data_IF_343197907372
#
_entry.id   IF_343197907372
#
_cell.length_a   1.000
_cell.length_b   1.000
_cell.length_c   1.000
_cell.angle_alpha   90.00
_cell.angle_beta   90.00
_cell.angle_gamma   90.00
#
_symmetry.space_group_name_H-M   'P 1'
#
loop_
_entity.id
_entity.type
_entity.pdbx_description
1 polymer ?
#
# COMPACT_ATOMS: atom_id res chain seq x y z
N UNK A 1 -3.08 -12.52 -5.41
CA UNK A 1 -2.48 -12.88 -6.01
C UNK A 1 -0.93 -13.14 -5.15
N UNK A 2 0.42 -11.87 -6.02
CA UNK A 2 1.55 -12.06 -5.75
C UNK A 2 2.20 -12.55 -3.91
N UNK A 3 1.10 -11.45 -3.35
CA UNK A 3 0.66 -12.30 -1.60
C UNK A 3 0.84 -13.55 -1.50
N UNK A 4 -0.34 -14.13 -1.80
CA UNK A 4 -0.57 -15.28 -1.63
C UNK A 4 0.58 -16.49 -1.99
N UNK A 5 1.54 -16.57 -3.33
CA UNK A 5 2.69 -16.37 -3.26
C UNK A 5 4.02 -16.42 -2.51
N UNK A 6 3.87 -15.20 -2.10
CA UNK A 6 4.94 -14.91 -1.19
C UNK A 6 5.38 -14.97 0.56
N UNK A 7 3.63 -14.78 0.59
CA UNK A 7 3.49 -15.31 2.29
C UNK A 7 2.90 -15.92 2.97
N UNK A 8 2.97 -16.16 3.97
CA UNK A 8 2.37 -17.38 5.01
C UNK A 8 0.66 -16.75 5.35
N UNK A 9 0.27 -16.51 4.26
CA UNK A 9 -0.55 -15.47 5.15
C UNK A 9 -1.84 -16.83 5.12
N UNK A 10 -2.85 -16.79 5.47
CA UNK A 10 -3.82 -18.11 5.86
C UNK A 10 -4.90 -17.57 4.70
N UNK A 11 -5.73 -16.15 4.84
CA UNK A 11 -6.17 -15.60 4.34
C UNK A 11 -6.18 -14.40 3.75
N UNK A 12 -6.56 -13.86 2.37
CA UNK A 12 -6.06 -12.44 1.93
C UNK A 12 -7.46 -11.73 1.52
N UNK A 13 -7.78 -10.49 1.54
CA UNK A 13 -9.45 -9.98 0.98
C UNK A 13 -8.67 -8.57 0.69
N UNK A 14 -8.92 -8.49 -0.50
CA UNK A 14 -8.81 -7.36 -0.96
C UNK A 14 -9.84 -6.13 -0.77
N UNK A 15 -9.97 -5.06 -0.81
CA UNK A 15 -10.88 -3.90 -1.01
C UNK A 15 -10.93 -2.97 -2.36
N UNK A 16 -11.91 -3.25 -3.07
CA UNK A 16 -11.76 -2.59 -4.35
C UNK A 16 -12.78 -1.80 -4.34
N UNK A 17 -13.06 -0.65 -4.68
CA UNK A 17 -14.01 0.53 -5.28
C UNK A 17 -14.16 0.72 -6.63
N UNK A 18 -13.69 0.57 -7.78
CA UNK A 18 -14.03 -0.21 -8.78
C UNK A 18 -14.53 -1.22 -9.66
N UNK A 19 -15.84 -1.32 -9.71
CA UNK A 19 -16.80 -2.74 -9.87
C UNK A 19 -16.02 -3.28 -11.10
N UNK A 20 -15.26 -2.57 -12.54
CA UNK A 20 -14.94 -3.72 -13.24
C UNK A 20 -13.46 -4.21 -12.82
N UNK A 21 -12.46 -3.19 -11.63
CA UNK A 21 -11.62 -4.20 -11.31
C UNK A 21 -12.07 -4.80 -9.88
N UNK A 22 -12.96 -5.13 -9.41
CA UNK A 22 -12.74 -5.74 -8.52
C UNK A 22 -13.55 -7.14 -9.21
N UNK A 23 -14.29 -6.80 -9.87
CA UNK A 23 -14.98 -8.56 -10.97
C UNK A 23 -13.41 -9.18 -11.87
N UNK A 24 -12.32 -8.30 -12.13
CA UNK A 24 -11.33 -8.95 -13.13
C UNK A 24 -10.54 -9.18 -12.01
N UNK A 25 -10.40 -8.99 -10.63
CA UNK A 25 -9.67 -9.68 -9.68
C UNK A 25 -10.49 -10.90 -9.48
N UNK A 26 -11.69 -10.74 -8.77
CA UNK A 26 -12.34 -12.26 -8.39
C UNK A 26 -12.22 -13.12 -9.62
N UNK A 27 -12.53 -12.78 -11.05
CA UNK A 27 -11.90 -14.02 -12.20
C UNK A 27 -10.52 -14.36 -12.15
N UNK A 28 -9.70 -13.46 -12.09
CA UNK A 28 -7.82 -13.76 -11.64
C UNK A 28 -7.96 -14.76 -10.48
N UNK A 29 -8.65 -14.55 -9.69
CA UNK A 29 -8.85 -15.53 -8.19
C UNK A 29 -8.95 -17.24 -8.78
N UNK A 30 -10.18 -16.99 -9.50
CA UNK A 30 -10.72 -18.00 -9.72
C UNK A 30 -10.18 -19.47 -10.98
N UNK A 31 -9.47 -18.24 -11.58
CA UNK A 31 -8.62 -18.86 -12.49
C UNK A 31 -7.10 -19.63 -12.55
N UNK A 32 -6.83 -18.99 -11.03
CA UNK A 32 -5.84 -19.59 -10.60
C UNK A 32 -6.13 -20.67 -9.79
N UNK A 33 -7.46 -20.82 -9.01
CA UNK A 33 -8.05 -22.03 -8.14
C UNK A 33 -7.69 -21.10 -6.27
N UNK A 34 -8.14 -19.63 -6.57
CA UNK A 34 -7.19 -19.32 -4.85
C UNK A 34 -8.54 -19.00 -4.30
N UNK A 35 -9.89 -19.31 -4.69
CA UNK A 35 -11.28 -18.70 -3.64
C UNK A 35 -11.27 -19.05 -2.64
N UNK A 36 -10.60 -20.27 -2.06
CA UNK A 36 -10.65 -20.78 -0.48
C UNK A 36 -9.46 -19.82 0.37
N UNK A 37 -8.68 -18.97 -0.16
CA UNK A 37 -7.35 -18.35 0.41
C UNK A 37 -7.60 -16.37 -0.05
N UNK A 38 -8.11 -16.18 -1.25
CA UNK A 38 -8.07 -14.97 -2.10
C UNK A 38 -9.78 -14.38 -1.90
N UNK A 39 -10.15 -13.31 -1.14
CA UNK A 39 -11.85 -13.12 -1.40
C UNK A 39 -11.28 -11.30 -1.95
N UNK A 40 -12.36 -10.99 -2.71
CA UNK A 40 -12.28 -9.49 -3.22
C UNK A 40 -13.94 -8.60 -3.20
N UNK A 41 -13.63 -7.79 -2.11
CA UNK A 41 -14.99 -6.70 -1.41
C UNK A 41 -14.99 -5.69 -2.04
N UNK A 42 -15.86 -5.91 -3.28
CA UNK A 42 -16.09 -4.12 -3.79
C UNK A 42 -16.79 -3.60 -3.04
N UNK A 43 -16.33 -1.92 -2.43
CA UNK A 43 -16.34 -0.80 -1.17
C UNK A 43 -15.97 0.30 -1.46
N UNK A 44 -15.99 0.93 -0.67
CA UNK A 44 -15.19 2.48 -0.45
C UNK A 44 -14.41 2.02 1.01
N UNK A 45 -12.95 2.41 1.16
CA UNK A 45 -12.34 2.58 2.47
C UNK A 45 -12.71 2.87 3.40
N UNK A 46 -13.90 4.14 3.21
CA UNK A 46 -14.16 4.95 4.01
C UNK A 46 -15.51 4.66 4.77
N UNK A 47 -16.03 3.36 3.95
CA UNK A 47 -16.81 2.45 4.89
C UNK A 47 -16.50 1.07 4.97
N UNK A 48 -15.14 0.92 5.06
CA UNK A 48 -14.88 -0.40 5.42
C UNK A 48 -15.44 -1.12 6.64
N UNK A 49 -15.63 0.03 7.84
CA UNK A 49 -16.75 0.08 9.16
C UNK A 49 -18.09 -0.96 8.93
N UNK A 50 -18.51 -0.99 7.86
CA UNK A 50 -19.42 -1.61 7.47
C UNK A 50 -19.69 -3.00 7.04
N UNK A 51 -18.08 -2.90 6.72
CA UNK A 51 -17.88 -4.05 5.57
C UNK A 51 -16.83 -5.31 6.47
N UNK A 52 -16.66 -4.62 8.01
CA UNK A 52 -15.24 -5.66 8.35
C UNK A 52 -15.40 -5.48 9.88
N UNK A 53 -15.65 -6.23 10.81
CA UNK A 53 -15.17 -5.88 11.68
C UNK A 53 -14.03 -5.10 12.29
N UNK A 54 -13.82 -4.48 13.63
CA UNK A 54 -12.93 -3.86 14.36
C UNK A 54 -11.61 -4.81 14.70
N UNK A 55 -10.63 -4.84 14.27
CA UNK A 55 -9.24 -5.48 14.98
C UNK A 55 -9.25 -7.46 14.39
N UNK A 56 -9.87 -7.06 13.21
CA UNK A 56 -10.16 -8.31 12.05
C UNK A 56 -9.20 -8.82 11.62
N UNK A 57 -7.76 -7.97 11.37
CA UNK A 57 -6.46 -7.75 10.47
C UNK A 57 -5.36 -7.87 11.41
N UNK A 58 -4.45 -8.76 11.32
CA UNK A 58 -2.85 -8.43 11.63
C UNK A 58 -2.29 -8.04 10.52
N UNK A 59 -1.97 -7.29 9.11
CA UNK A 59 -1.58 -7.19 8.40
C UNK A 59 -2.72 -6.30 7.46
N UNK A 60 -2.43 -5.29 6.88
CA UNK A 60 -2.92 -3.97 6.18
C UNK A 60 -2.04 -3.88 4.96
N UNK A 61 -2.60 -3.91 4.04
CA UNK A 61 -1.57 -3.01 2.97
C UNK A 61 -2.25 -2.26 1.82
N UNK A 62 -1.26 -0.82 1.44
CA UNK A 62 -1.71 -0.13 0.79
C UNK A 62 -1.08 0.41 -0.27
N UNK A 63 -1.30 0.69 -1.50
CA UNK A 63 -0.34 1.30 -2.80
C UNK A 63 -1.82 2.48 -2.95
N UNK A 64 -1.77 3.67 -2.18
CA UNK A 64 -2.51 4.80 -2.50
C UNK A 64 -2.28 5.71 -3.54
N UNK A 65 -3.33 6.62 -4.35
CA UNK A 65 -2.92 7.30 -5.34
C UNK A 65 -2.34 8.16 -4.57
N UNK A 66 -1.37 8.74 -5.56
CA UNK A 66 -0.10 9.52 -4.31
C UNK A 66 -0.18 11.11 -5.05
N UNK A 67 -0.89 11.59 -5.66
CA UNK A 67 -1.52 13.09 -6.19
C UNK A 67 -2.11 13.68 -4.93
N UNK A 68 -1.78 14.96 -5.34
CA UNK A 68 -2.33 15.83 -4.21
C UNK A 68 -3.37 16.70 -5.54
N UNK A 69 -4.62 16.77 -5.16
CA UNK A 69 -5.69 17.61 -6.06
C UNK A 69 -5.05 18.77 -7.24
N UNK A 70 -4.15 19.25 -7.16
CA UNK A 70 -3.85 20.95 -7.05
C UNK A 70 -2.49 21.09 -7.86
N UNK A 71 -1.41 20.40 -8.38
CA UNK A 71 -0.22 19.82 -8.92
C UNK A 71 -0.12 19.16 -10.30
N UNK A 72 -1.31 18.64 -10.86
CA UNK A 72 -1.17 17.27 -12.02
C UNK A 72 -1.18 18.33 -13.11
N UNK A 73 -0.06 18.81 -13.61
CA UNK A 73 0.63 18.69 -14.63
C UNK A 73 0.63 18.56 -16.34
N UNK A 74 -0.64 18.75 -16.79
CA UNK A 74 -0.22 18.64 -18.28
C UNK A 74 -0.49 17.31 -19.12
N UNK A 75 -1.17 16.43 -18.99
CA UNK A 75 -2.41 15.50 -19.90
C UNK A 75 -3.48 15.47 -19.52
N UNK A 76 -4.56 16.16 -20.42
CA UNK A 76 -5.92 15.98 -20.36
C UNK A 76 -7.14 15.30 -20.47
N UNK A 77 -6.34 13.88 -20.48
CA UNK A 77 -7.04 12.36 -20.57
C UNK A 77 -6.35 11.70 -19.43
N UNK A 78 -5.38 12.07 -18.64
CA UNK A 78 -4.87 11.44 -16.84
C UNK A 78 -5.70 11.79 -16.49
N UNK A 79 -5.59 13.41 -16.22
CA UNK A 79 -6.09 13.32 -15.04
C UNK A 79 -7.13 13.56 -14.13
N UNK A 80 -8.30 13.39 -15.06
CA UNK A 80 -9.60 12.97 -14.73
C UNK A 80 -9.59 11.73 -14.06
N UNK A 81 -9.08 10.74 -14.19
CA UNK A 81 -9.32 9.34 -13.33
C UNK A 81 -8.65 9.25 -12.31
N UNK A 82 -7.35 10.05 -11.89
CA UNK A 82 -6.73 9.89 -11.19
C UNK A 82 -7.17 11.02 -9.86
N UNK A 83 -7.53 12.60 -10.47
CA UNK A 83 -8.09 13.29 -9.43
C UNK A 83 -9.67 12.82 -8.83
N UNK A 84 -10.43 12.03 -9.61
CA UNK A 84 -11.25 11.35 -8.64
C UNK A 84 -10.99 10.57 -7.77
N UNK A 85 -9.78 10.07 -7.77
CA UNK A 85 -9.56 9.09 -6.79
C UNK A 85 -8.97 9.73 -5.80
N UNK A 86 -8.55 10.34 -5.72
CA UNK A 86 -7.90 11.44 -4.41
C UNK A 86 -9.29 12.43 -3.88
N UNK A 87 -10.02 12.45 -4.65
CA UNK A 87 -11.53 13.34 -4.36
C UNK A 87 -12.36 12.41 -3.44
N UNK A 88 -12.02 11.04 -3.88
CA UNK A 88 -12.73 10.06 -3.41
C UNK A 88 -12.35 9.82 -1.88
N UNK A 89 -10.55 9.61 -1.65
CA UNK A 89 -9.67 8.91 -0.66
C UNK A 89 -9.18 10.16 -0.06
N UNK A 90 -8.95 9.92 1.17
CA UNK A 90 -7.21 11.05 1.57
C UNK A 90 -6.74 9.98 2.65
N UNK A 91 -5.19 10.22 2.35
CA UNK A 91 -4.57 9.28 3.54
C UNK A 91 -4.91 9.25 5.02
N UNK A 92 -5.45 10.25 5.09
CA UNK A 92 -6.13 10.38 6.78
C UNK A 92 -7.22 9.12 7.03
N UNK A 93 -8.19 9.06 5.68
CA UNK A 93 -9.29 8.08 5.21
C UNK A 93 -8.52 6.71 5.52
N UNK A 94 -7.58 6.66 4.77
CA UNK A 94 -6.62 5.28 4.90
C UNK A 94 -6.28 5.14 6.56
N UNK A 95 -5.32 5.75 7.00
CA UNK A 95 -4.84 5.82 8.50
C UNK A 95 -6.40 5.34 9.41
N UNK A 96 -7.06 6.20 9.20
CA UNK A 96 -8.21 5.83 10.02
C UNK A 96 -8.48 4.69 9.99
N UNK A 97 -9.22 3.92 9.56
CA UNK A 97 -9.61 3.12 8.84
C UNK A 97 -8.52 1.65 8.76
N UNK A 98 -7.40 1.59 8.82
CA UNK A 98 -6.25 1.05 8.91
C UNK A 98 -6.01 0.69 10.16
N UNK A 99 -6.28 2.46 11.26
CA UNK A 99 -6.18 1.70 12.89
C UNK A 99 -6.92 0.83 12.83
N UNK A 100 -8.43 1.10 12.84
CA UNK A 100 -9.64 0.28 12.98
C UNK A 100 -9.46 -0.89 12.87
N UNK A 101 -8.76 -1.14 11.73
CA UNK A 101 -9.18 -2.58 10.65
C UNK A 101 -7.34 -3.55 11.68
N UNK A 102 -6.63 -3.33 11.92
CA UNK A 102 -5.66 -3.91 12.44
C UNK A 102 -6.12 -4.16 14.18
N UNK A 103 -5.79 -5.52 14.24
CA UNK A 103 -5.57 -5.93 15.42
C UNK A 103 -4.72 -5.09 16.52
N UNK A 104 -4.13 -4.71 17.51
CA UNK A 104 -3.68 -4.69 18.53
C UNK A 104 -1.99 -5.11 18.35
N UNK A 105 -0.88 -4.64 17.85
CA UNK A 105 -0.12 -5.33 17.56
C UNK A 105 0.54 -5.21 15.72
N UNK A 106 -0.82 -5.31 15.19
CA UNK A 106 -1.05 -5.46 13.82
C UNK A 106 -0.34 -4.61 13.12
N UNK A 107 0.61 -5.22 11.31
CA UNK A 107 1.18 -4.07 10.75
C UNK A 107 0.64 -3.56 9.41
N UNK A 108 0.90 -1.79 9.50
CA UNK A 108 0.50 -1.73 8.15
C UNK A 108 1.86 -1.18 7.40
N UNK A 109 1.45 -1.85 5.95
CA UNK A 109 2.62 -1.68 5.17
C UNK A 109 2.02 -0.75 4.01
N UNK A 110 2.90 0.01 3.57
CA UNK A 110 2.36 1.39 2.80
C UNK A 110 3.63 1.16 1.99
N UNK A 111 3.00 1.84 0.56
CA UNK A 111 3.87 2.45 -0.85
C UNK A 111 3.48 4.02 -0.91
N UNK A 112 4.56 4.62 -0.74
CA UNK A 112 4.27 6.08 -1.11
C UNK A 112 5.21 6.96 -1.76
N UNK A 113 5.04 8.25 -2.18
CA UNK A 113 5.93 9.27 -2.88
C UNK A 113 6.94 9.91 -1.52
N UNK A 114 8.40 9.65 -2.05
CA UNK A 114 8.85 10.50 -0.52
C UNK A 114 8.85 11.89 -0.08
N UNK A 115 8.32 12.63 -1.20
CA UNK A 115 8.10 13.77 -1.10
C UNK A 115 6.74 13.95 -0.01
N UNK A 116 5.86 13.33 -0.17
CA UNK A 116 4.67 13.38 1.19
C UNK A 116 5.11 12.73 2.68
N UNK A 117 6.68 12.03 2.77
CA UNK A 117 6.96 11.16 3.89
C UNK A 117 7.06 12.41 5.60
N UNK A 118 6.87 13.40 5.36
CA UNK A 118 5.97 14.36 6.45
C UNK A 118 4.88 13.95 6.74
N UNK A 119 4.27 14.37 5.67
CA UNK A 119 2.59 14.14 6.39
C UNK A 119 2.18 12.38 6.75
N UNK A 120 3.06 11.16 5.62
CA UNK A 120 2.54 10.40 5.91
C UNK A 120 2.95 9.73 7.44
N UNK A 121 3.94 10.26 8.32
CA UNK A 121 4.50 10.29 9.42
C UNK A 121 3.44 10.83 10.38
N UNK A 122 3.62 12.37 10.20
CA UNK A 122 2.55 12.46 11.16
C UNK A 122 1.26 11.85 10.99
N UNK A 123 0.54 11.73 10.11
CA UNK A 123 -1.05 11.27 9.98
C UNK A 123 -1.05 9.62 10.69
N UNK A 124 -0.13 9.04 10.49
CA UNK A 124 0.04 7.63 11.03
C UNK A 124 0.15 8.10 12.47
N UNK A 125 0.96 8.56 13.08
CA UNK A 125 1.21 8.74 14.40
C UNK A 125 -0.22 9.44 14.96
N UNK A 126 -0.83 10.07 14.39
CA UNK A 126 -2.62 10.76 14.83
C UNK A 126 -3.23 9.39 14.77
N UNK A 127 -3.03 8.38 14.38
CA UNK A 127 -3.84 7.23 14.64
C UNK A 127 -3.53 6.04 15.45
N UNK A 128 -2.32 6.31 15.96
CA UNK A 128 -1.68 5.39 17.01
C UNK A 128 -1.21 4.34 16.29
N UNK A 129 -0.91 4.47 14.32
CA UNK A 129 0.15 3.74 13.78
C UNK A 129 1.71 4.37 13.90
N UNK A 130 2.33 3.51 14.93
CA UNK A 130 3.61 4.13 15.26
C UNK A 130 4.62 3.65 13.87
N UNK A 131 5.24 4.48 12.62
CA UNK A 131 5.96 4.26 12.32
C UNK A 131 7.28 3.07 12.76
N UNK A 132 7.81 2.41 12.31
CA UNK A 132 8.80 1.04 12.31
C UNK A 132 9.95 1.12 11.62
N UNK A 133 9.35 1.08 10.22
CA UNK A 133 10.77 0.67 9.13
C UNK A 133 10.14 1.95 8.43
N UNK A 134 11.23 2.09 7.50
CA UNK A 134 11.36 2.48 6.22
C UNK A 134 12.31 2.66 5.65
N UNK A 135 12.00 2.49 4.10
CA UNK A 135 13.48 2.03 2.87
C UNK A 135 13.09 3.21 2.06
N UNK A 136 13.88 3.87 1.17
CA UNK A 136 13.54 4.58 -0.36
C UNK A 136 14.39 3.85 -0.94
N UNK A 137 13.20 3.83 -2.14
CA UNK A 137 12.77 3.20 -3.18
C UNK A 137 13.78 3.99 -4.54
N UNK A 138 15.14 3.55 -4.95
CA UNK A 138 16.03 4.55 -5.73
C UNK A 138 15.71 3.49 -7.62
N UNK A 139 15.15 4.42 -8.18
CA UNK A 139 15.13 3.73 -9.53
C UNK A 139 16.73 3.22 -10.08
N UNK A 140 17.44 4.74 -9.79
CA UNK A 140 19.14 4.19 -10.08
C UNK A 140 19.92 4.81 -8.84
N UNK A 141 20.73 4.03 -8.84
CA UNK A 141 21.82 4.45 -7.33
C UNK A 141 22.19 6.14 -7.57
N UNK A 142 22.34 6.47 -8.79
CA UNK A 142 22.85 8.11 -9.05
C UNK A 142 21.43 9.08 -9.33
N UNK A 143 20.24 8.50 -8.70
CA UNK A 143 18.74 8.90 -9.04
C UNK A 143 18.03 9.64 -7.70
N UNK A 144 17.79 10.32 -7.42
CA UNK A 144 16.65 10.38 -6.52
C UNK A 144 15.62 9.37 -6.21
N UNK A 145 15.58 9.25 -5.05
CA UNK A 145 13.77 8.33 -4.28
C UNK A 145 13.13 8.46 -5.48
N UNK A 146 12.55 7.91 -5.82
CA UNK A 146 10.87 7.46 -6.56
C UNK A 146 9.98 7.58 -5.37
N UNK A 147 9.79 6.27 -4.28
CA UNK A 147 9.23 5.93 -3.78
C UNK A 147 9.79 5.53 -2.36
N UNK A 148 8.92 5.74 -1.41
CA UNK A 148 8.87 5.11 0.25
C UNK A 148 8.63 3.62 0.36
N UNK A 149 8.89 3.10 1.08
CA UNK A 149 7.99 1.98 2.27
C UNK A 149 8.04 2.20 3.09
N UNK A 150 6.84 2.39 3.71
CA UNK A 150 6.72 2.44 5.37
C UNK A 150 6.05 1.05 6.50
N UNK A 151 6.74 0.58 7.08
CA UNK A 151 5.85 0.00 7.94
C UNK A 151 5.30 0.82 9.00
N UNK A 152 4.15 0.68 9.56
CA UNK A 152 3.76 1.04 10.98
C UNK A 152 2.83 -0.18 11.57
N UNK A 153 2.98 0.11 13.31
CA UNK A 153 2.42 -0.92 14.10
C UNK A 153 1.45 -0.43 14.62
N UNK A 154 0.32 -0.55 14.95
CA UNK A 154 -0.87 -0.28 15.43
C UNK A 154 -1.03 -0.40 17.01
N UNK A 155 -0.48 0.55 17.76
CA UNK A 155 -0.15 0.63 19.73
C UNK A 155 1.32 0.58 19.35
N UNK A 156 2.06 0.76 18.27
CA UNK A 156 3.53 0.72 18.61
C UNK A 156 4.09 1.43 19.31
N UNK A 157 5.37 1.14 20.45
CA UNK A 157 6.26 2.08 20.79
C UNK A 157 7.15 3.08 20.13
N UNK A 158 7.47 4.27 20.41
CA UNK A 158 8.76 5.15 19.04
C UNK A 158 9.57 3.68 19.40
N UNK A 159 10.06 4.34 17.98
CA UNK A 159 11.73 3.83 17.27
C UNK A 159 11.18 3.42 15.97
N UNK A 160 11.98 4.15 14.92
CA UNK A 160 11.51 3.71 13.99
C UNK A 160 13.23 3.45 13.56
N UNK A 161 13.62 2.26 12.68
CA UNK A 161 14.59 2.22 11.45
C UNK A 161 14.36 2.28 10.30
N UNK A 162 15.60 2.93 10.12
CA UNK A 162 15.73 3.70 8.33
C UNK A 162 16.81 1.83 7.52
N UNK A 163 15.94 1.46 6.96
CA UNK A 163 16.82 0.28 6.07
C UNK A 163 17.48 0.92 5.05
N UNK A 164 18.73 0.16 4.65
CA UNK A 164 19.63 0.65 3.32
C UNK A 164 19.05 0.91 2.09
N UNK A 165 19.33 1.63 1.18
CA UNK A 165 18.46 2.27 -0.16
C UNK A 165 18.18 1.11 -0.92
N UNK A 166 17.06 0.94 -1.41
CA UNK A 166 16.86 -0.38 -2.56
C UNK A 166 16.82 0.05 -3.82
N UNK A 167 17.85 -0.04 -4.09
CA UNK A 167 18.24 0.20 -6.21
C UNK A 167 17.37 -0.52 -6.73
N UNK A 168 16.72 -0.52 -7.63
CA UNK A 168 15.60 -0.81 -8.60
C UNK A 168 16.67 -1.64 -9.68
N UNK A 169 17.55 -0.60 -11.14
CA UNK A 169 17.98 -1.09 -11.61
C UNK A 169 19.74 -0.72 -11.81
N UNK A 170 20.32 -1.65 -12.25
CA UNK A 170 21.67 -1.66 -12.34
C UNK A 170 21.84 -0.48 -13.46
N UNK A 171 21.00 -0.53 -14.58
CA UNK A 171 21.38 -0.18 -15.65
C UNK A 171 20.16 -0.61 -16.25
N UNK A 172 20.02 -0.10 -17.61
CA UNK A 172 18.60 0.26 -18.32
C UNK A 172 18.40 -1.16 -18.70
N UNK A 173 17.16 -1.62 -18.73
CA UNK A 173 16.08 -2.99 -18.55
C UNK A 173 17.03 -3.79 -17.66
N UNK A 174 18.11 -3.37 -16.91
CA UNK A 174 18.64 -5.09 -15.71
C UNK A 174 18.05 -4.23 -14.32
N UNK A 175 17.63 -5.37 -13.68
CA UNK A 175 17.44 -5.20 -12.41
C UNK A 175 18.55 -5.38 -11.62
N UNK A 176 18.52 -4.98 -10.31
CA UNK A 176 19.70 -4.97 -9.19
C UNK A 176 19.54 -6.71 -9.05
N UNK A 177 20.57 -7.43 -7.67
CA UNK A 177 20.83 -9.02 -7.57
C UNK A 177 19.44 -8.37 -6.59
N UNK A 178 19.78 -7.55 -5.66
CA UNK A 178 18.39 -7.79 -4.53
C UNK A 178 17.20 -7.73 -5.15
N UNK A 179 16.64 -7.10 -6.03
CA UNK A 179 15.58 -7.43 -7.18
C UNK A 179 15.40 -8.32 -7.01
N UNK A 180 16.12 -9.01 -8.00
CA UNK A 180 15.60 -10.48 -8.49
C UNK A 180 16.17 -11.53 -7.30
N UNK A 181 16.32 -11.22 -6.48
CA UNK A 181 16.66 -12.05 -4.83
C UNK A 181 15.06 -11.84 -4.68
N UNK A 182 14.12 -10.44 -4.50
CA UNK A 182 13.21 -10.55 -4.05
C UNK A 182 11.96 -10.91 -4.67
N UNK A 183 11.97 -11.18 -5.94
CA UNK A 183 11.03 -11.70 -6.85
C UNK A 183 11.13 -13.55 -7.79
N UNK A 184 12.67 -13.53 -6.84
CA UNK A 184 12.99 -14.96 -6.88
C UNK A 184 13.06 -15.88 -8.20
N UNK A 185 14.05 -14.64 -9.25
CA UNK A 185 14.55 -15.00 -10.13
C UNK A 185 15.98 -15.76 -9.85
#
# INVERSE_FOLDING_TARGET
MLLSAKTQAESLCGLEIQADSADMARRSIAMNHLEDRISVIQGDIKEADKLFAAASFDVVTSNPPYMIGQHGLTNPEAPKAIARHEVLCTFEDIAAQTARLLAPGGSFYLVHRPFRLAELIVTLSKYKLEPKRMQLVYPYADREPNMVLLQAVRGGKPRMTVEKPLVIYKEPGVYTEEIYGIYGY
#
